data_IF_054745909230
#
_entry.id   IF_054745909230
#
_cell.length_a   1.000
_cell.length_b   1.000
_cell.length_c   1.000
_cell.angle_alpha   90.00
_cell.angle_beta   90.00
_cell.angle_gamma   90.00
#
_symmetry.space_group_name_H-M   'P 1'
#
loop_
_entity.id
_entity.type
_entity.pdbx_description
1 polymer ?
#
# COMPACT_ATOMS: atom_id res chain seq x y z
N UNK A 1 13.54 -54.68 35.43
CA UNK A 1 14.87 -55.21 35.86
C UNK A 1 15.92 -54.10 35.91
N UNK A 2 15.73 -53.74 36.56
CA UNK A 2 16.85 -53.37 37.64
C UNK A 2 18.23 -52.72 37.19
N UNK A 3 18.89 -51.67 38.03
CA UNK A 3 18.80 -51.50 39.51
C UNK A 3 19.01 -50.11 39.89
N UNK A 4 18.79 -49.22 40.77
CA UNK A 4 19.24 -48.15 41.64
C UNK A 4 20.82 -48.66 42.08
N UNK A 5 21.93 -47.71 42.73
CA UNK A 5 22.54 -47.91 43.62
C UNK A 5 23.40 -46.70 43.85
N UNK A 6 22.75 -46.15 45.52
CA UNK A 6 23.86 -44.63 45.61
C UNK A 6 24.76 -45.24 46.30
N UNK A 7 25.61 -44.69 46.65
CA UNK A 7 26.51 -44.12 47.45
C UNK A 7 27.49 -43.14 48.04
N UNK A 8 27.35 -42.44 49.21
CA UNK A 8 28.22 -41.76 50.29
C UNK A 8 29.29 -41.31 49.97
N UNK A 9 29.46 -40.05 50.68
CA UNK A 9 29.82 -38.92 51.51
C UNK A 9 30.90 -39.53 52.24
N UNK A 10 31.42 -38.65 52.35
CA UNK A 10 32.72 -37.80 53.98
C UNK A 10 33.90 -37.32 53.37
N UNK A 11 34.01 -36.02 53.65
CA UNK A 11 34.15 -35.15 54.96
C UNK A 11 35.21 -35.03 55.27
N UNK A 12 36.07 -34.00 55.93
CA UNK A 12 37.85 -33.36 56.38
C UNK A 12 38.51 -32.65 55.45
N UNK A 13 38.11 -31.45 55.94
CA UNK A 13 39.02 -30.58 57.10
C UNK A 13 40.45 -30.26 56.56
N UNK A 14 40.26 -29.05 57.20
CA UNK A 14 41.86 -28.30 57.67
C UNK A 14 42.32 -27.02 56.30
N UNK A 15 43.22 -26.23 56.58
CA UNK A 15 43.36 -25.26 57.90
C UNK A 15 44.21 -23.76 57.38
N UNK A 16 44.57 -23.14 57.81
CA UNK A 16 44.57 -21.48 58.01
C UNK A 16 45.65 -21.06 56.84
N UNK A 17 45.70 -19.73 57.41
CA UNK A 17 46.81 -18.57 57.22
C UNK A 17 46.83 -17.64 55.62
N UNK A 18 46.67 -16.69 55.42
CA UNK A 18 47.18 -15.63 56.51
C UNK A 18 48.24 -14.75 55.55
N UNK A 19 47.61 -13.45 55.02
CA UNK A 19 48.21 -12.24 54.82
C UNK A 19 47.39 -11.33 53.91
N UNK A 20 47.19 -9.68 55.00
CA UNK A 20 47.22 -8.72 55.07
C UNK A 20 47.47 -7.90 53.31
N UNK A 21 46.28 -7.45 52.98
CA UNK A 21 46.46 -6.37 52.99
C UNK A 21 45.49 -5.16 51.76
N UNK A 22 44.48 -3.80 52.13
CA UNK A 22 43.84 -2.55 51.93
C UNK A 22 43.17 -3.33 50.11
N UNK A 23 42.16 -3.17 49.93
CA UNK A 23 41.20 -1.90 50.86
C UNK A 23 40.91 -0.88 49.52
N UNK A 24 39.23 -1.31 49.47
CA UNK A 24 38.31 0.12 48.57
C UNK A 24 36.62 -0.87 48.55
N UNK A 25 35.87 0.31 49.22
CA UNK A 25 35.10 -0.45 49.33
C UNK A 25 33.79 -0.98 48.58
N UNK A 26 32.62 -1.85 48.99
CA UNK A 26 31.41 -1.84 48.83
C UNK A 26 30.35 -1.45 49.81
N UNK A 27 29.22 -0.79 49.21
CA UNK A 27 28.35 -0.44 49.87
C UNK A 27 27.23 -1.12 50.69
N UNK A 28 27.60 -0.36 51.86
CA UNK A 28 26.59 -0.50 53.20
C UNK A 28 25.03 -0.66 52.84
N UNK A 29 24.52 -2.01 53.27
CA UNK A 29 23.29 -2.78 53.42
C UNK A 29 22.51 -2.02 54.19
N UNK A 30 21.95 -1.20 54.66
CA UNK A 30 21.13 -1.27 56.34
C UNK A 30 20.00 -1.20 55.72
N UNK A 31 19.29 -2.28 56.04
CA UNK A 31 18.24 -2.88 56.56
C UNK A 31 17.31 -1.12 57.86
N UNK A 32 16.04 -0.96 57.61
CA UNK A 32 15.43 -0.63 58.83
C UNK A 32 14.02 -0.93 58.70
N UNK A 33 13.96 -1.94 59.70
CA UNK A 33 12.26 -2.22 60.06
C UNK A 33 11.48 -1.02 60.34
N UNK A 34 10.21 -1.17 59.83
CA UNK A 34 8.88 -0.87 60.05
C UNK A 34 8.64 0.30 60.42
N UNK A 35 7.44 0.67 60.31
CA UNK A 35 6.71 1.39 60.38
C UNK A 35 5.73 1.64 59.75
N UNK A 36 4.40 1.37 60.02
CA UNK A 36 2.75 1.13 59.81
C UNK A 36 2.42 2.07 59.37
N UNK A 37 1.79 2.38 58.61
CA UNK A 37 0.49 3.87 58.56
C UNK A 37 0.35 4.32 57.10
N UNK A 38 -0.82 4.23 56.23
CA UNK A 38 -0.89 4.96 55.18
C UNK A 38 -0.96 4.49 54.20
N UNK A 39 -2.10 3.93 53.37
CA UNK A 39 -2.30 4.33 51.73
C UNK A 39 -2.62 5.09 51.26
N UNK A 40 -1.72 5.47 50.41
CA UNK A 40 -1.70 6.65 48.86
C UNK A 40 -1.14 6.46 47.97
N UNK A 41 -1.46 5.51 47.22
CA UNK A 41 -0.59 4.78 45.86
C UNK A 41 -0.68 6.31 45.14
N UNK A 42 0.96 6.76 45.04
CA UNK A 42 1.21 8.21 44.10
C UNK A 42 2.01 6.75 42.50
N UNK A 43 1.38 6.97 41.59
CA UNK A 43 1.96 6.84 40.33
C UNK A 43 3.88 7.22 40.13
N UNK A 44 4.28 6.35 40.40
CA UNK A 44 6.07 6.61 39.97
C UNK A 44 5.68 6.97 38.34
N UNK A 45 5.74 8.32 38.22
CA UNK A 45 6.16 8.21 36.93
C UNK A 45 7.44 8.27 36.76
N UNK A 46 7.52 6.84 35.78
CA UNK A 46 8.87 6.52 35.16
C UNK A 46 9.33 7.39 34.42
N UNK A 47 10.16 8.33 34.44
CA UNK A 47 10.90 9.61 33.60
C UNK A 47 11.62 8.13 33.20
N UNK A 48 11.29 8.24 31.63
CA UNK A 48 12.89 7.12 30.89
C UNK A 48 12.68 7.77 29.02
N UNK A 49 13.64 8.25 29.11
CA UNK A 49 14.40 8.72 27.71
C UNK A 49 13.42 8.73 26.69
N UNK A 50 12.99 10.36 26.61
CA UNK A 50 12.43 10.83 25.23
C UNK A 50 13.33 10.44 23.71
N UNK A 51 12.26 9.43 23.10
CA UNK A 51 12.74 9.39 21.53
C UNK A 51 11.27 9.67 20.63
N UNK A 52 11.03 10.87 20.75
CA UNK A 52 10.36 11.43 20.17
C UNK A 52 8.84 10.23 19.66
N UNK A 53 8.04 10.02 20.44
CA UNK A 53 7.30 9.23 19.85
C UNK A 53 6.05 10.51 19.12
N UNK A 54 6.01 10.49 18.25
CA UNK A 54 5.27 10.96 17.64
C UNK A 54 3.85 10.46 17.38
N UNK A 55 2.75 10.12 18.94
CA UNK A 55 1.51 9.54 18.48
C UNK A 55 0.29 10.12 17.78
N UNK A 56 0.03 10.71 16.78
CA UNK A 56 -1.39 10.93 16.64
C UNK A 56 -1.97 9.88 16.65
N UNK A 57 -3.02 9.79 17.51
CA UNK A 57 -4.22 8.76 17.95
C UNK A 57 -5.36 9.71 16.74
N UNK A 58 -5.33 9.11 15.79
CA UNK A 58 -6.39 9.23 15.21
C UNK A 58 -7.06 8.09 14.79
N UNK A 59 -8.72 7.70 15.49
CA UNK A 59 -9.20 6.47 15.73
C UNK A 59 -8.76 5.34 16.42
N UNK A 60 -8.06 5.66 17.53
CA UNK A 60 -7.79 4.52 18.89
C UNK A 60 -6.42 4.09 18.42
N UNK A 61 -5.71 4.09 16.79
CA UNK A 61 -4.66 3.69 16.74
C UNK A 61 -3.31 5.25 16.69
N UNK A 62 -2.23 4.14 17.45
CA UNK A 62 -0.77 5.01 17.48
C UNK A 62 -0.43 4.98 15.71
N UNK A 63 -0.05 5.71 15.11
CA UNK A 63 0.42 6.03 13.83
C UNK A 63 1.89 5.98 14.50
N UNK A 64 2.75 5.25 13.97
CA UNK A 64 3.95 5.39 14.35
C UNK A 64 5.21 5.61 13.14
N UNK A 65 5.65 6.36 12.42
CA UNK A 65 5.98 6.90 11.27
C UNK A 65 7.46 6.53 11.29
N UNK A 66 7.95 5.74 12.50
CA UNK A 66 9.06 5.69 12.35
C UNK A 66 9.74 4.50 11.74
N UNK A 67 8.83 3.03 11.38
CA UNK A 67 8.02 2.00 11.03
C UNK A 67 8.74 2.21 9.29
N UNK A 68 8.24 3.38 8.92
CA UNK A 68 8.43 3.85 7.49
C UNK A 68 9.68 3.96 6.43
N UNK A 69 10.87 3.74 6.76
CA UNK A 69 12.40 3.35 6.25
C UNK A 69 12.46 2.48 6.28
N UNK A 70 11.86 1.36 7.21
CA UNK A 70 11.84 -0.10 7.25
C UNK A 70 10.91 -0.89 6.18
N UNK A 71 10.10 -0.36 5.94
CA UNK A 71 8.87 -0.67 4.99
C UNK A 71 9.36 -0.22 3.40
N UNK A 72 10.23 0.50 3.42
CA UNK A 72 10.45 0.91 2.10
C UNK A 72 10.97 -0.71 0.90
N UNK A 73 11.28 -1.33 1.55
CA UNK A 73 11.58 -2.73 0.80
C UNK A 73 10.62 -3.72 0.48
N UNK A 74 9.87 -3.45 1.60
CA UNK A 74 8.59 -4.43 1.26
C UNK A 74 7.54 -3.75 0.28
N UNK A 75 7.71 -2.08 0.16
CA UNK A 75 7.04 -1.33 -0.82
C UNK A 75 7.38 -1.99 -2.29
N UNK A 76 8.94 -1.79 -2.38
CA UNK A 76 9.68 -2.35 -3.35
C UNK A 76 9.15 -3.54 -3.79
N UNK A 77 9.05 -4.24 -3.22
CA UNK A 77 8.67 -5.83 -3.54
C UNK A 77 7.19 -6.29 -3.89
N UNK A 78 6.34 -5.69 -3.27
CA UNK A 78 5.08 -5.16 -3.52
C UNK A 78 4.97 -4.89 -4.73
N UNK A 79 5.72 -3.42 -5.48
CA UNK A 79 5.37 -2.83 -6.16
C UNK A 79 5.81 -3.73 -7.30
N UNK A 80 6.97 -4.41 -7.48
CA UNK A 80 7.38 -4.77 -8.42
C UNK A 80 6.69 -6.34 -8.64
N UNK A 81 6.02 -6.66 -7.81
CA UNK A 81 4.96 -7.97 -7.86
C UNK A 81 3.59 -7.70 -8.70
N UNK A 82 3.48 -6.41 -8.23
CA UNK A 82 2.06 -6.04 -8.77
C UNK A 82 2.32 -5.31 -9.83
N UNK A 83 3.06 -5.05 -10.53
CA UNK A 83 3.33 -4.22 -11.48
C UNK A 83 3.38 -5.85 -12.49
N UNK A 84 4.29 -6.52 -12.02
CA UNK A 84 4.23 -8.20 -13.30
C UNK A 84 3.25 -9.03 -12.97
N UNK A 85 2.95 -9.19 -11.66
CA UNK A 85 1.90 -10.08 -11.49
C UNK A 85 0.61 -10.22 -10.78
N UNK A 86 0.46 -9.24 -9.96
CA UNK A 86 -0.12 -8.31 -8.83
C UNK A 86 -1.56 -7.35 -9.28
N UNK A 87 -1.44 -7.20 -10.63
CA UNK A 87 -2.04 -6.51 -11.49
C UNK A 87 -1.88 -5.24 -12.72
N UNK A 88 -0.62 -4.77 -12.49
CA UNK A 88 -0.18 -4.11 -13.43
C UNK A 88 -0.55 -5.05 -14.90
N UNK A 89 -0.03 -6.04 -15.04
CA UNK A 89 -0.47 -7.00 -16.25
C UNK A 89 -1.80 -7.03 -16.73
N UNK A 90 -2.78 -6.45 -16.02
CA UNK A 90 -4.14 -6.43 -16.25
C UNK A 90 -4.51 -5.37 -17.35
N UNK A 91 -3.97 -4.28 -17.34
CA UNK A 91 -3.60 -3.17 -17.98
C UNK A 91 -3.18 -3.61 -19.59
N UNK A 92 -3.00 -4.76 -20.12
CA UNK A 92 -2.79 -5.26 -21.44
C UNK A 92 -3.88 -5.36 -21.88
N UNK A 93 -4.72 -6.32 -21.23
CA UNK A 93 -6.12 -6.29 -21.49
C UNK A 93 -7.15 -5.28 -21.09
N UNK A 94 -7.01 -4.27 -20.28
CA UNK A 94 -8.22 -3.46 -20.25
C UNK A 94 -7.41 -2.00 -21.14
N UNK A 95 -6.57 -1.25 -21.01
CA UNK A 95 -5.98 -0.42 -21.86
C UNK A 95 -5.07 -0.65 -22.77
N UNK A 96 -4.58 -1.51 -23.26
CA UNK A 96 -4.17 -2.56 -24.39
C UNK A 96 -4.92 -3.05 -25.45
N UNK A 97 -6.04 -4.06 -25.18
CA UNK A 97 -7.31 -4.60 -25.92
C UNK A 97 -8.44 -3.55 -25.55
N UNK A 98 -9.01 -3.50 -25.06
CA UNK A 98 -10.91 -3.14 -25.23
C UNK A 98 -10.47 -1.79 -25.25
N UNK A 99 -9.97 -1.10 -24.58
CA UNK A 99 -9.83 0.67 -24.41
C UNK A 99 -9.52 1.31 -25.74
N UNK A 100 -9.03 0.74 -26.57
CA UNK A 100 -8.93 1.13 -27.84
C UNK A 100 -9.87 0.84 -28.91
N UNK A 101 -10.44 0.04 -28.11
CA UNK A 101 -11.76 -0.62 -29.16
C UNK A 101 -12.98 0.28 -28.33
N UNK A 102 -13.94 -0.02 -27.17
CA UNK A 102 -15.06 0.71 -26.62
C UNK A 102 -14.44 2.44 -27.01
N UNK A 103 -13.54 3.41 -26.93
CA UNK A 103 -13.45 4.45 -27.15
C UNK A 103 -13.92 4.65 -28.73
N UNK A 104 -13.17 3.84 -29.69
CA UNK A 104 -13.75 4.56 -30.87
C UNK A 104 -14.77 4.21 -31.13
N UNK A 105 -15.40 3.18 -30.46
CA UNK A 105 -16.73 3.15 -30.80
C UNK A 105 -18.32 3.92 -30.06
N UNK A 106 -17.49 4.35 -28.67
CA UNK A 106 -18.61 5.01 -27.51
C UNK A 106 -17.78 6.21 -27.36
N UNK A 107 -16.69 6.49 -27.13
CA UNK A 107 -15.73 7.51 -26.81
C UNK A 107 -15.27 7.28 -25.33
N UNK A 108 -14.32 7.94 -24.98
CA UNK A 108 -13.62 7.74 -23.48
C UNK A 108 -14.18 7.48 -22.70
N UNK A 109 -15.53 8.36 -22.12
CA UNK A 109 -16.31 8.07 -20.91
C UNK A 109 -16.74 6.68 -21.22
N UNK A 110 -18.06 6.42 -21.91
CA UNK A 110 -18.27 5.39 -21.53
C UNK A 110 -17.49 4.23 -21.96
N UNK A 111 -16.52 4.17 -22.77
CA UNK A 111 -15.81 2.67 -22.50
C UNK A 111 -14.57 2.72 -21.12
N UNK A 112 -14.66 4.23 -20.33
CA UNK A 112 -14.04 4.10 -19.09
C UNK A 112 -14.92 3.43 -17.92
N UNK A 113 -16.33 3.60 -18.38
CA UNK A 113 -17.21 3.38 -17.56
C UNK A 113 -17.69 1.72 -17.76
N UNK A 114 -18.07 1.63 -18.65
CA UNK A 114 -17.72 0.03 -19.19
C UNK A 114 -16.73 -1.15 -19.04
N UNK A 115 -15.43 -0.38 -19.10
CA UNK A 115 -14.21 -1.31 -18.70
C UNK A 115 -14.49 -1.35 -17.04
N UNK A 116 -14.89 -0.08 -16.59
CA UNK A 116 -14.49 0.27 -14.73
C UNK A 116 -15.63 -1.16 -14.25
N UNK A 117 -16.96 -1.00 -14.38
CA UNK A 117 -17.90 -1.65 -14.00
C UNK A 117 -17.32 -3.51 -14.16
N UNK A 118 -16.91 -3.61 -15.82
CA UNK A 118 -16.63 -5.56 -15.86
C UNK A 118 -15.51 -5.57 -14.72
N UNK A 119 -14.38 -4.53 -14.92
CA UNK A 119 -13.45 -5.02 -13.73
C UNK A 119 -13.83 -4.94 -12.61
N UNK A 120 -14.82 -3.98 -11.76
CA UNK A 120 -15.46 -4.53 -10.36
C UNK A 120 -15.74 -5.54 -10.20
N UNK A 121 -16.83 -5.80 -11.12
CA UNK A 121 -16.96 -7.47 -11.19
C UNK A 121 -16.43 -8.56 -11.38
N UNK A 122 -15.20 -8.31 -12.18
CA UNK A 122 -14.01 -9.21 -11.89
C UNK A 122 -13.38 -9.37 -10.69
N UNK A 123 -13.29 -8.60 -10.03
CA UNK A 123 -12.52 -8.59 -8.58
C UNK A 123 -13.65 -9.75 -7.50
N UNK A 124 -14.75 -9.79 -7.59
CA UNK A 124 -15.75 -10.43 -7.11
C UNK A 124 -14.93 -12.01 -6.18
N UNK A 125 -14.17 -12.45 -6.94
CA UNK A 125 -13.75 -13.73 -6.16
C UNK A 125 -12.72 -13.06 -5.13
N UNK A 126 -11.62 -11.90 -5.10
CA UNK A 126 -11.63 -11.37 -4.32
C UNK A 126 -12.44 -11.55 -2.82
N UNK A 127 -13.13 -10.52 -2.64
CA UNK A 127 -14.14 -10.49 -1.37
C UNK A 127 -14.72 -11.98 -1.21
N UNK A 128 -14.42 -13.41 -1.50
CA UNK A 128 -14.86 -14.63 -0.95
C UNK A 128 -13.34 -15.10 -0.64
N UNK A 129 -12.52 -14.32 -0.69
CA UNK A 129 -11.16 -14.81 -0.45
C UNK A 129 -10.56 -14.01 0.88
N UNK A 130 -10.09 -15.08 1.55
CA UNK A 130 -10.01 -14.15 3.37
C UNK A 130 -8.30 -14.00 3.15
N UNK A 131 -8.09 -12.83 3.89
CA UNK A 131 -7.39 -12.27 4.01
C UNK A 131 -6.56 -11.24 2.95
N UNK A 132 -7.63 -11.58 1.60
CA UNK A 132 -7.23 -10.11 1.12
C UNK A 132 -7.96 -8.55 1.33
N UNK A 133 -7.50 -8.03 0.38
CA UNK A 133 -7.85 -6.33 1.09
C UNK A 133 -9.44 -6.09 0.61
N UNK A 134 -9.62 -6.93 -0.34
CA UNK A 134 -11.03 -6.53 -1.04
C UNK A 134 -12.20 -7.56 0.09
N UNK A 135 -12.05 -8.50 1.29
CA UNK A 135 -12.46 -9.11 1.91
C UNK A 135 -13.09 -8.30 2.97
N UNK A 136 -12.37 -7.39 3.54
CA UNK A 136 -12.48 -6.33 4.18
C UNK A 136 -13.39 -5.11 3.80
N UNK A 137 -13.57 -4.98 3.03
CA UNK A 137 -14.62 -4.09 2.77
C UNK A 137 -16.10 -4.37 1.79
N UNK A 138 -17.13 -3.25 1.96
CA UNK A 138 -18.17 -3.99 1.14
C UNK A 138 -18.12 -3.32 -0.05
N UNK A 139 -18.44 -4.46 -1.21
CA UNK A 139 -18.27 -4.85 -2.75
C UNK A 139 -18.93 -3.24 -3.01
N UNK A 140 -20.06 -2.78 -2.62
CA UNK A 140 -21.04 -1.54 -2.77
C UNK A 140 -20.02 -0.12 -2.44
N UNK A 141 -19.32 -0.18 -1.92
CA UNK A 141 -18.45 0.91 -1.93
C UNK A 141 -17.17 0.46 -2.43
N UNK A 142 -16.65 -0.16 -2.93
CA UNK A 142 -15.75 -0.81 -4.03
C UNK A 142 -16.03 -0.34 -5.18
N UNK A 143 -17.11 -0.74 -5.67
CA UNK A 143 -17.16 -1.13 -6.86
C UNK A 143 -17.44 0.52 -7.56
N UNK A 144 -17.99 1.86 -7.28
CA UNK A 144 -18.15 3.19 -7.65
C UNK A 144 -16.23 3.15 -7.17
N UNK A 145 -15.32 3.36 -6.85
CA UNK A 145 -14.02 3.44 -6.34
C UNK A 145 -13.32 2.34 -7.42
N UNK A 146 -13.63 1.57 -7.94
CA UNK A 146 -12.66 0.89 -9.41
C UNK A 146 -13.43 1.95 -10.78
N UNK A 147 -14.73 1.95 -10.31
CA UNK A 147 -15.03 2.61 -11.65
C UNK A 147 -14.64 4.40 -11.71
N UNK A 148 -14.35 4.91 -10.78
CA UNK A 148 -13.67 6.21 -10.89
C UNK A 148 -12.68 5.86 -11.00
N UNK A 149 -11.19 4.33 -10.88
CA UNK A 149 -10.16 4.31 -10.78
C UNK A 149 -10.16 4.25 -12.56
N UNK A 150 -11.10 3.97 -13.20
CA UNK A 150 -10.84 3.55 -14.68
C UNK A 150 -11.58 4.34 -15.45
N UNK A 151 -11.77 5.57 -15.17
CA UNK A 151 -11.60 6.86 -16.13
C UNK A 151 -10.41 7.09 -15.50
N UNK A 152 -9.76 7.63 -14.85
CA UNK A 152 -8.54 8.27 -14.26
C UNK A 152 -7.52 7.05 -15.14
N UNK A 153 -7.29 6.20 -14.96
CA UNK A 153 -6.84 5.21 -15.78
C UNK A 153 -6.76 5.48 -17.20
N UNK A 154 -7.78 5.67 -18.20
CA UNK A 154 -8.22 6.24 -19.29
C UNK A 154 -7.88 7.23 -19.54
N UNK A 155 -8.04 8.56 -18.99
CA UNK A 155 -7.42 9.68 -19.08
C UNK A 155 -5.47 9.42 -19.32
N UNK A 156 -5.08 9.24 -18.33
CA UNK A 156 -3.33 8.83 -18.14
C UNK A 156 -3.40 8.54 -19.15
N UNK A 157 -3.84 6.98 -20.07
CA UNK A 157 -3.83 6.53 -21.27
C UNK A 157 -3.60 7.40 -22.60
N UNK A 158 -4.82 8.04 -22.76
CA UNK A 158 -4.84 9.07 -23.59
C UNK A 158 -3.64 10.24 -23.11
N UNK A 159 -3.58 10.50 -22.62
CA UNK A 159 -2.52 11.76 -22.37
C UNK A 159 -1.01 11.62 -22.68
N UNK A 160 -1.20 9.54 -22.21
CA UNK A 160 0.29 9.14 -22.72
C UNK A 160 0.45 8.71 -23.84
N UNK A 161 -0.63 9.43 -24.97
CA UNK A 161 -0.50 8.86 -26.27
C UNK A 161 -0.46 7.27 -26.87
N UNK A 162 -1.30 6.64 -25.75
CA UNK A 162 -1.80 5.35 -25.64
C UNK A 162 -0.71 4.61 -24.94
N UNK A 163 0.20 4.72 -24.39
CA UNK A 163 1.40 4.19 -23.75
C UNK A 163 0.77 3.66 -22.62
N UNK A 164 1.11 2.46 -22.35
CA UNK A 164 0.48 1.15 -21.50
C UNK A 164 1.28 1.52 -19.95
N UNK A 165 2.52 1.33 -20.12
CA UNK A 165 3.11 1.55 -19.13
C UNK A 165 3.34 2.74 -17.86
N UNK A 166 2.58 3.48 -18.22
CA UNK A 166 2.39 4.71 -16.77
C UNK A 166 1.19 4.47 -16.07
N UNK A 167 0.41 3.57 -16.97
CA UNK A 167 -0.93 3.11 -16.84
C UNK A 167 -0.61 2.12 -15.48
N UNK A 168 0.19 0.84 -15.83
CA UNK A 168 0.70 -0.16 -15.28
C UNK A 168 1.36 0.30 -13.91
N UNK A 169 2.53 1.42 -14.12
CA UNK A 169 3.20 1.61 -12.86
C UNK A 169 1.92 2.79 -11.40
N UNK A 170 1.00 3.12 -12.60
CA UNK A 170 -0.30 3.71 -11.44
C UNK A 170 -0.66 2.57 -10.67
N UNK A 171 -0.79 1.74 -11.34
CA UNK A 171 -1.77 0.25 -10.73
C UNK A 171 -0.82 -0.25 -9.58
N UNK A 172 0.10 -0.29 -10.41
CA UNK A 172 1.08 -0.99 -8.99
C UNK A 172 0.86 -0.33 -8.07
N UNK A 173 1.28 1.06 -8.40
CA UNK A 173 1.70 2.05 -7.24
C UNK A 173 0.17 1.68 -6.13
N UNK A 174 -0.83 2.20 -6.60
CA UNK A 174 -1.91 1.88 -5.60
C UNK A 174 -2.05 0.38 -4.96
N UNK A 175 -1.55 -0.49 -5.46
CA UNK A 175 -2.09 -1.95 -4.81
C UNK A 175 -1.23 -2.12 -4.02
N UNK A 176 -0.11 -1.18 -3.98
CA UNK A 176 1.57 -1.48 -3.30
C UNK A 176 1.53 -0.48 -1.77
N UNK A 177 0.72 0.62 -1.41
CA UNK A 177 0.07 1.41 -0.83
C UNK A 177 -0.10 0.83 0.66
N UNK A 178 -0.85 -0.18 0.41
CA UNK A 178 -0.96 -0.65 2.15
C UNK A 178 0.15 -1.18 2.58
N UNK A 179 1.12 -1.35 2.06
CA UNK A 179 2.32 -1.59 2.60
C UNK A 179 3.22 -0.26 3.58
N UNK A 180 2.62 0.60 3.46
CA UNK A 180 3.29 1.64 3.86
C UNK A 180 2.70 2.49 4.95
N UNK A 181 1.41 1.27 5.25
CA UNK A 181 0.45 2.53 6.70
C UNK A 181 0.86 2.23 7.63
N UNK A 182 1.61 3.42 8.65
CA UNK A 182 2.38 3.53 9.45
C UNK A 182 2.22 3.30 10.61
N UNK A 183 1.58 1.63 11.00
CA UNK A 183 0.87 0.82 12.07
C UNK A 183 1.94 -0.17 12.44
N UNK A 184 2.35 -0.51 14.02
CA UNK A 184 3.31 -1.27 14.13
C UNK A 184 2.71 -2.57 14.23
N UNK A 185 3.47 -3.82 13.85
CA UNK A 185 2.76 -5.18 13.62
C UNK A 185 1.90 -6.05 14.61
N UNK A 186 2.80 -5.62 16.06
CA UNK A 186 1.95 -5.97 17.11
C UNK A 186 0.83 -4.94 17.48
N UNK A 187 0.15 -4.16 16.91
CA UNK A 187 -1.41 -3.45 16.96
C UNK A 187 -2.34 -3.97 16.21
N UNK A 188 -1.82 -5.05 15.18
CA UNK A 188 -3.30 -5.72 14.03
C UNK A 188 -4.12 -6.62 14.49
N UNK A 189 -4.82 -6.47 15.17
CA UNK A 189 -6.21 -7.03 15.16
C UNK A 189 -6.60 -7.14 13.74
N UNK A 190 -7.70 -7.89 13.72
CA UNK A 190 -9.03 -8.43 12.71
C UNK A 190 -9.76 -7.18 12.53
N UNK A 191 -10.08 -6.65 13.44
CA UNK A 191 -10.88 -5.20 13.65
C UNK A 191 -10.26 -4.09 13.19
N UNK A 192 -8.89 -4.09 13.36
CA UNK A 192 -7.51 -2.78 12.97
C UNK A 192 -7.90 -3.07 11.41
N UNK A 193 -7.33 -4.45 10.96
CA UNK A 193 -7.34 -4.69 9.53
C UNK A 193 -8.31 -4.11 8.67
N UNK A 194 -9.39 -4.57 9.02
CA UNK A 194 -11.19 -4.15 8.27
C UNK A 194 -11.09 -2.33 8.66
N UNK A 195 -10.59 -1.90 9.76
CA UNK A 195 -10.76 -0.18 9.53
C UNK A 195 -9.20 0.34 8.89
N UNK A 196 -8.23 -0.31 8.80
CA UNK A 196 -7.34 0.36 8.14
C UNK A 196 -7.79 -0.24 6.25
N UNK A 197 -8.20 -0.91 5.82
CA UNK A 197 -8.71 -1.25 4.69
C UNK A 197 -9.63 0.06 4.00
N UNK A 198 -10.82 -0.06 5.39
CA UNK A 198 -11.93 1.10 5.01
C UNK A 198 -11.34 2.61 4.83
N UNK A 199 -10.07 2.78 5.45
CA UNK A 199 -9.51 3.66 5.64
C UNK A 199 -8.82 4.03 3.99
N UNK A 200 -8.17 3.46 3.98
CA UNK A 200 -6.72 3.12 2.56
C UNK A 200 -8.02 3.65 1.38
N UNK A 201 -9.58 3.07 1.23
CA UNK A 201 -10.49 2.75 0.73
C UNK A 201 -10.89 4.12 0.34
N UNK A 202 -10.85 5.01 1.84
CA UNK A 202 -11.75 6.41 1.55
C UNK A 202 -10.70 7.10 0.96
N UNK A 203 -9.57 7.44 1.31
CA UNK A 203 -8.50 7.70 0.93
C UNK A 203 -8.24 7.84 -0.88
N UNK A 204 -8.33 6.61 -1.10
CA UNK A 204 -8.28 6.68 -2.61
C UNK A 204 -9.32 6.72 -3.45
N UNK A 205 -10.57 6.77 -2.81
CA UNK A 205 -12.01 7.58 -3.33
C UNK A 205 -11.80 8.83 -3.52
N UNK A 206 -11.15 9.60 -2.16
CA UNK A 206 -11.17 10.93 -2.15
C UNK A 206 -9.83 11.65 -3.10
N UNK A 207 -8.67 11.01 -3.16
CA UNK A 207 -8.07 11.76 -4.22
C UNK A 207 -8.50 11.28 -5.29
N UNK A 208 -9.54 9.79 -5.99
CA UNK A 208 -10.27 10.17 -7.43
C UNK A 208 -10.71 10.89 -7.56
N UNK A 209 -11.58 11.21 -6.40
CA UNK A 209 -12.53 12.58 -6.90
C UNK A 209 -11.87 14.00 -6.93
N UNK A 210 -11.06 14.14 -6.15
CA UNK A 210 -10.42 15.18 -6.39
C UNK A 210 -9.41 15.26 -8.05
N UNK A 211 -9.16 14.12 -8.63
CA UNK A 211 -8.42 13.57 -9.53
C UNK A 211 -9.63 13.68 -11.09
N UNK A 212 -10.65 13.20 -10.59
CA UNK A 212 -11.81 13.59 -11.66
C UNK A 212 -12.21 15.02 -11.47
N UNK A 213 -12.21 15.58 -10.63
CA UNK A 213 -12.82 16.83 -11.16
C UNK A 213 -11.94 17.66 -11.55
N UNK A 214 -10.58 17.36 -11.29
CA UNK A 214 -9.30 18.13 -12.46
C UNK A 214 -9.25 17.47 -13.62
N UNK A 215 -9.79 16.73 -13.84
CA UNK A 215 -10.18 15.50 -14.86
C UNK A 215 -10.91 15.37 -16.17
N UNK A 216 -12.18 15.72 -15.62
CA UNK A 216 -13.54 15.61 -16.14
C UNK A 216 -14.05 17.17 -16.63
N UNK A 217 -12.93 18.00 -16.21
CA UNK A 217 -12.57 19.21 -17.20
C UNK A 217 -11.67 19.25 -18.52
N UNK A 218 -10.84 18.08 -19.02
CA UNK A 218 -10.08 17.65 -19.62
C UNK A 218 -11.00 17.10 -20.69
N UNK A 219 -11.47 15.89 -20.07
CA UNK A 219 -12.48 14.99 -21.35
C UNK A 219 -13.32 15.70 -21.50
N UNK A 220 -14.40 16.41 -20.91
CA UNK A 220 -15.30 17.01 -21.38
C UNK A 220 -15.19 18.03 -22.29
N UNK A 221 -13.69 18.50 -22.65
CA UNK A 221 -13.59 19.59 -23.64
C UNK A 221 -13.38 18.46 -24.76
N UNK A 222 -12.77 17.56 -25.02
CA UNK A 222 -12.31 16.70 -26.41
C UNK A 222 -13.69 16.24 -27.09
N UNK A 223 -14.59 15.83 -26.16
CA UNK A 223 -16.15 15.27 -26.79
C UNK A 223 -16.56 16.69 -27.72
N UNK A 224 -16.46 17.58 -27.38
CA UNK A 224 -16.96 18.99 -27.81
C UNK A 224 -16.10 19.59 -29.17
N UNK A 225 -14.81 19.16 -29.06
CA UNK A 225 -13.95 19.38 -30.66
C UNK A 225 -13.04 18.30 -31.00
N UNK A 226 -14.32 17.52 -31.32
CA UNK A 226 -14.23 16.55 -32.51
C UNK A 226 -13.91 16.81 -33.63
N UNK A 227 -12.72 17.24 -33.83
CA UNK A 227 -12.03 17.88 -34.90
C UNK A 227 -11.04 16.38 -35.73
N UNK A 228 -12.50 15.45 -37.01
CA UNK A 228 -12.27 14.44 -37.17
C UNK A 228 -11.46 14.68 -38.46
N UNK A 229 -10.19 14.23 -38.77
CA UNK A 229 -9.14 14.52 -39.66
C UNK A 229 -9.99 15.08 -40.80
N UNK A 230 -9.68 16.05 -40.87
CA UNK A 230 -9.84 16.96 -42.58
C UNK A 230 -9.39 15.69 -43.72
N UNK A 231 -10.02 15.04 -44.27
CA UNK A 231 -9.48 14.57 -45.15
C UNK A 231 -9.05 15.56 -46.21
N UNK A 232 -8.22 15.73 -46.32
CA UNK A 232 -7.86 16.89 -47.15
C UNK A 232 -6.81 15.85 -48.29
N UNK A 233 -7.51 15.94 -49.53
CA UNK A 233 -7.62 15.38 -50.62
C UNK A 233 -6.26 15.29 -50.98
N UNK A 234 -5.48 14.01 -51.02
CA UNK A 234 -4.60 13.80 -51.76
C UNK A 234 -5.26 13.65 -53.35
N UNK A 235 -5.12 14.92 -54.41
CA UNK A 235 -5.35 14.88 -54.88
C UNK A 235 -3.95 14.27 -55.69
N UNK A 236 -3.69 13.04 -56.40
CA UNK A 236 -3.00 12.32 -57.60
C UNK A 236 -2.83 13.73 -58.79
N UNK A 237 -2.08 14.02 -59.00
CA UNK A 237 -1.70 14.73 -60.59
C UNK A 237 -1.53 13.49 -61.68
N UNK A 238 -2.44 13.61 -62.37
CA UNK A 238 -2.45 13.10 -63.70
C UNK A 238 -0.77 12.95 -64.21
N UNK A 239 -0.82 11.57 -64.65
CA UNK A 239 0.62 11.48 -65.54
C UNK A 239 0.12 11.83 -67.01
N UNK A 240 0.30 13.05 -67.61
CA UNK A 240 0.15 13.73 -68.74
C UNK A 240 1.68 13.58 -69.35
N UNK A 241 1.23 12.12 -70.07
CA UNK A 241 2.53 11.70 -71.08
C UNK A 241 2.46 12.74 -72.36
N UNK A 242 4.18 12.81 -73.05
CA UNK A 242 4.22 13.42 -73.96
C UNK A 242 3.76 12.56 -74.99
N UNK A 243 3.04 13.79 -75.88
CA UNK A 243 2.62 13.40 -77.39
C UNK A 243 4.00 13.02 -78.38
N UNK A 244 4.11 12.53 -79.05
CA UNK A 244 5.55 12.03 -79.92
C UNK A 244 4.61 12.57 -81.37
N UNK A 245 5.17 14.12 -81.16
CA UNK A 245 4.72 14.26 -82.90
C UNK A 245 6.52 13.88 -83.87
N UNK A 246 6.00 13.09 -84.73
CA UNK A 246 6.81 12.10 -86.27
C UNK A 246 6.22 12.14 -87.09
N UNK A 247 7.21 12.70 -87.84
CA UNK A 247 6.64 13.01 -89.43
C UNK A 247 5.60 11.57 -90.15
#
# INVERSE_FOLDING_TARGET
>A
MAGLGPGRVRDGRGTDDGLRRRGRGRPRNRGCNGHEGDRRERPVVACGTDSRRYRLAVVGVSLDFSVLPGRTAGYLFAFAFALLLGGGQEELGWRGFALPRLQRAHGPMAASLVIGVVWAVWHLPLFAMEGTSQSQVPFLAYAPAVVAMSVIFTWLYNESAGCILPVMLLHAGINSTGTLIPVSVDSVSEALHSQLAMAELAVLVGIALVVLLAVGWSLGIEERTGVGPTAESRSVPGDSGPGHSGN
#
